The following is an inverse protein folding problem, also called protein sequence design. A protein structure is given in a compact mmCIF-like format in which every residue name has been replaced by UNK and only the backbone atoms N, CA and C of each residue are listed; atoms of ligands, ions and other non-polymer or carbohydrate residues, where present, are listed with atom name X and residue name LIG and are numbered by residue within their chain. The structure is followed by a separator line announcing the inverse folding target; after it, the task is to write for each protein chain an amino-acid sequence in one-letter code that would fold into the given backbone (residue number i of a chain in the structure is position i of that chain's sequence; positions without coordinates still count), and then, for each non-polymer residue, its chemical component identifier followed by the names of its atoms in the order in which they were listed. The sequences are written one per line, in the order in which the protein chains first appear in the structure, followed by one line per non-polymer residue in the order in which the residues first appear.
data_IF_973109833885
#
_entry.id   IF_973109833885
#
_cell.length_a   1.000
_cell.length_b   1.000
_cell.length_c   1.000
_cell.angle_alpha   90.00
_cell.angle_beta   90.00
_cell.angle_gamma   90.00
#
_symmetry.space_group_name_H-M   'P 1'
#
loop_
_entity.id
_entity.type
_entity.pdbx_description
1 polymer ?
#
# COMPACT_ATOMS: atom_id res chain seq x y z
N UNK A 1 19.17 12.78 11.43
CA UNK A 1 17.70 13.36 11.82
C UNK A 1 16.42 12.58 10.56
N UNK A 2 16.02 11.98 11.30
CA UNK A 2 15.03 10.97 10.41
C UNK A 2 13.34 12.14 10.18
N UNK A 3 13.54 13.06 10.79
CA UNK A 3 12.54 14.11 10.27
C UNK A 3 13.15 15.84 9.72
N UNK A 4 12.77 16.26 8.83
CA UNK A 4 13.20 17.40 8.15
C UNK A 4 12.93 18.74 9.02
N UNK A 5 11.52 18.44 9.82
CA UNK A 5 10.90 19.88 10.66
C UNK A 5 9.66 18.97 11.88
N UNK A 6 9.08 19.82 12.42
CA UNK A 6 8.20 19.05 13.47
C UNK A 6 6.73 19.14 12.81
N UNK A 7 6.64 19.66 11.56
CA UNK A 7 5.39 19.22 10.99
C UNK A 7 4.42 17.69 10.77
N UNK A 8 3.60 17.57 11.07
CA UNK A 8 2.73 16.05 10.65
C UNK A 8 2.87 15.38 9.67
N UNK A 9 2.57 16.67 8.66
CA UNK A 9 2.76 16.44 7.04
C UNK A 9 3.96 16.09 6.57
N UNK A 10 5.17 17.02 6.71
CA UNK A 10 6.40 16.53 6.51
C UNK A 10 6.99 15.10 7.24
N UNK A 11 6.49 14.71 8.07
CA UNK A 11 6.41 13.50 9.05
C UNK A 11 6.58 12.43 8.11
N UNK A 12 5.30 12.27 7.95
CA UNK A 12 4.35 11.57 6.48
C UNK A 12 5.08 11.31 5.38
N UNK A 13 5.31 12.41 4.78
CA UNK A 13 6.16 12.88 3.45
C UNK A 13 7.50 12.22 3.50
N UNK A 14 8.22 12.35 4.40
CA UNK A 14 9.46 11.30 4.81
C UNK A 14 9.22 10.38 4.27
N UNK A 15 8.51 9.55 5.05
CA UNK A 15 8.16 8.08 5.00
C UNK A 15 7.10 7.81 3.52
N UNK A 16 6.03 8.30 3.34
CA UNK A 16 5.22 7.98 2.12
C UNK A 16 5.41 9.02 1.27
N UNK A 17 5.97 10.02 1.08
CA UNK A 17 5.93 10.78 0.08
C UNK A 17 6.52 10.72 -1.52
N UNK A 18 7.15 9.94 -1.47
CA UNK A 18 7.69 9.26 -2.50
C UNK A 18 6.68 8.20 -3.41
N UNK A 19 7.09 8.33 -5.49
CA UNK A 19 6.10 8.12 -6.15
C UNK A 19 5.51 6.40 -6.16
N UNK A 20 6.40 5.43 -5.46
CA UNK A 20 6.49 4.08 -5.16
C UNK A 20 5.62 3.82 -3.85
N UNK A 21 6.24 4.23 -2.67
CA UNK A 21 5.78 3.83 -1.77
C UNK A 21 4.23 2.98 -1.40
N UNK A 22 2.96 4.33 -1.59
CA UNK A 22 1.78 4.52 -1.70
C UNK A 22 1.25 3.04 -2.96
N UNK A 23 1.75 3.46 -3.84
CA UNK A 23 1.79 2.10 -5.02
C UNK A 23 1.98 0.43 -4.33
N UNK A 24 2.94 0.33 -3.50
CA UNK A 24 3.64 -0.92 -2.68
C UNK A 24 2.18 -1.23 -1.99
N UNK A 25 1.73 -0.34 -1.21
CA UNK A 25 0.67 -0.13 -0.20
C UNK A 25 -0.58 -0.69 -0.78
N UNK A 26 -1.04 -0.40 -2.22
CA UNK A 26 -1.93 -0.41 -2.67
C UNK A 26 -2.08 -1.77 -3.05
N UNK A 27 -0.90 -2.57 -3.53
CA UNK A 27 -0.48 -3.70 -4.42
C UNK A 27 -0.40 -5.05 -3.60
N UNK A 28 -0.49 -4.31 -1.92
CA UNK A 28 0.03 -5.40 -0.85
C UNK A 28 -1.60 -5.18 -0.23
N UNK A 29 -2.76 -4.43 -0.23
CA UNK A 29 -3.96 -4.36 -0.20
C UNK A 29 -4.55 -5.25 -1.02
N UNK A 30 -3.87 -5.10 -2.59
CA UNK A 30 -4.23 -5.91 -3.74
C UNK A 30 -4.16 -7.82 -3.84
N UNK A 31 -3.48 -8.29 -2.26
CA UNK A 31 -2.85 -9.30 -2.64
C UNK A 31 -1.84 -9.94 -3.54
N UNK A 32 -1.08 -8.80 -3.67
CA UNK A 32 0.12 -9.06 -3.83
C UNK A 32 1.11 -9.16 -2.94
N UNK A 33 1.79 -10.04 -2.93
CA UNK A 33 2.97 -10.46 -1.17
C UNK A 33 4.13 -10.83 -2.41
N UNK A 34 4.63 -10.92 -3.10
CA UNK A 34 5.97 -11.26 -3.63
C UNK A 34 6.97 -9.84 -4.15
N UNK A 35 8.03 -10.32 -4.45
CA UNK A 35 8.80 -9.21 -4.88
C UNK A 35 8.40 -9.46 -6.37
N UNK A 36 8.51 -10.40 -7.02
CA UNK A 36 7.63 -11.23 -8.19
C UNK A 36 6.58 -10.10 -8.76
N UNK A 37 5.59 -10.11 -7.80
CA UNK A 37 4.37 -9.56 -7.92
C UNK A 37 4.50 -8.24 -8.43
N UNK A 38 5.19 -7.20 -7.37
CA UNK A 38 5.57 -5.89 -7.31
C UNK A 38 6.04 -5.58 -8.92
N UNK A 39 7.45 -6.20 -9.24
CA UNK A 39 7.98 -5.78 -10.46
C UNK A 39 7.19 -6.32 -12.20
N UNK A 40 6.07 -7.28 -11.79
CA UNK A 40 4.83 -7.23 -13.07
C UNK A 40 3.65 -6.53 -12.57
N UNK A 41 4.01 -5.69 -11.76
CA UNK A 41 3.15 -4.37 -11.87
C UNK A 41 3.10 -3.88 -13.46
N UNK A 42 1.63 -3.22 -13.48
CA UNK A 42 1.19 -2.12 -14.90
C UNK A 42 2.72 -0.66 -14.66
N UNK A 43 3.03 -0.45 -13.57
CA UNK A 43 3.95 1.05 -13.19
C UNK A 43 5.57 0.93 -13.68
N UNK A 44 5.48 -0.56 -13.79
CA UNK A 44 7.04 -1.09 -14.23
C UNK A 44 8.16 -0.59 -13.39
N UNK A 45 8.11 -0.73 -11.79
CA UNK A 45 8.94 -0.25 -10.99
C UNK A 45 10.49 -0.88 -10.88
N UNK A 46 11.48 -0.11 -11.45
CA UNK A 46 13.16 -0.52 -11.24
C UNK A 46 12.85 -1.77 -10.19
N UNK A 47 13.77 -2.89 -10.23
CA UNK A 47 13.98 -3.95 -9.47
C UNK A 47 14.91 -3.03 -8.01
N UNK A 48 15.69 -2.23 -8.30
CA UNK A 48 16.87 -1.55 -7.45
C UNK A 48 15.67 -0.45 -6.44
N UNK A 49 14.64 0.21 -7.02
CA UNK A 49 14.34 1.31 -6.60
C UNK A 49 13.25 0.20 -5.63
N UNK A 50 12.29 -0.51 -6.54
CA UNK A 50 11.65 -1.73 -5.61
C UNK A 50 12.20 -2.37 -3.83
N UNK A 51 13.51 -2.59 -4.31
CA UNK A 51 14.22 -3.24 -3.29
C UNK A 51 14.41 -2.36 -2.10
N UNK A 52 14.77 -1.21 -2.31
CA UNK A 52 14.95 0.29 -1.76
C UNK A 52 14.11 0.36 -1.15
N UNK A 53 12.80 0.22 -1.68
CA UNK A 53 11.49 0.78 -1.22
C UNK A 53 10.69 0.09 -0.12
N UNK A 54 11.02 -1.50 -0.89
CA UNK A 54 10.40 -2.47 0.33
C UNK A 54 11.75 -2.29 1.89
N UNK A 55 12.81 -1.69 1.58
CA UNK A 55 13.88 -1.95 2.61
C UNK A 55 13.43 -0.60 3.61
N UNK A 56 12.59 0.68 2.93
CA UNK A 56 12.65 1.47 3.62
C UNK A 56 11.12 1.38 4.63
N UNK A 57 10.02 0.93 3.65
CA UNK A 57 8.69 0.79 4.87
C UNK A 57 9.06 -0.46 5.46
N UNK A 58 9.99 -1.48 5.18
CA UNK A 58 10.05 -2.33 6.55
C UNK A 58 10.70 -1.30 7.54
N UNK A 59 11.49 -0.72 7.49
CA UNK A 59 12.15 0.06 8.59
C UNK A 59 11.57 0.90 9.62
N UNK A 60 10.49 1.19 8.57
CA UNK A 60 9.60 2.55 9.27
C UNK A 60 8.27 1.78 9.99
N UNK A 61 8.19 0.24 9.91
CA UNK A 61 7.24 -0.57 10.17
C UNK A 61 5.79 -0.56 9.39
N UNK A 62 5.73 -0.14 8.50
CA UNK A 62 4.57 -0.02 7.58
C UNK A 62 4.48 -1.11 6.84
N UNK A 63 5.16 -2.21 6.48
CA UNK A 63 5.00 -3.74 5.88
C UNK A 63 6.37 -4.58 6.89
N UNK A 64 5.66 -5.64 6.83
CA UNK A 64 7.24 -6.60 7.71
C UNK A 64 6.67 -7.73 6.04
N UNK A 65 8.16 -8.77 6.41
CA UNK A 65 7.86 -9.99 5.36
C UNK A 65 7.99 -11.63 6.41
N UNK A 66 7.85 -12.35 5.53
CA UNK A 66 8.15 -13.88 6.10
C UNK A 66 8.48 -14.52 4.94
N UNK A 67 9.06 -15.58 5.50
CA UNK A 67 9.73 -16.37 3.88
C UNK A 67 8.54 -17.21 3.82
N UNK A 68 8.36 -17.71 2.76
CA UNK A 68 7.44 -18.86 2.66
C UNK A 68 7.68 -19.95 2.88
N UNK A 69 6.89 -21.09 3.23
CA UNK A 69 6.88 -21.89 4.21
C UNK A 69 7.52 -23.16 3.16
N UNK A 70 7.57 -23.33 2.08
CA UNK A 70 7.70 -24.30 0.72
C UNK A 70 9.08 -23.56 0.21
N UNK A 71 8.96 -22.26 0.49
CA UNK A 71 10.33 -21.50 -0.57
C UNK A 71 11.20 -20.83 0.61
N UNK A 72 12.16 -20.69 1.61
CA UNK A 72 12.66 -20.45 2.13
C UNK A 72 13.39 -18.90 1.69
N UNK A 73 13.90 -19.09 0.57
CA UNK A 73 14.81 -17.81 0.03
C UNK A 73 13.52 -16.86 -0.61
N UNK A 74 12.19 -17.07 -0.63
CA UNK A 74 11.55 -16.25 -0.87
C UNK A 74 10.50 -14.95 0.11
N UNK A 75 10.51 -13.90 0.49
CA UNK A 75 9.76 -13.37 0.83
C UNK A 75 8.51 -12.77 0.47
N UNK A 76 7.38 -13.28 1.38
CA UNK A 76 6.15 -12.81 1.44
C UNK A 76 5.79 -11.77 2.52
N UNK A 77 5.64 -10.72 1.45
CA UNK A 77 5.28 -9.16 2.62
C UNK A 77 3.81 -8.93 2.63
N UNK A 78 3.80 -8.40 3.86
CA UNK A 78 2.28 -7.56 4.38
C UNK A 78 2.47 -6.37 5.11
N UNK A 79 1.35 -5.37 4.82
CA UNK A 79 1.50 -4.79 5.87
C UNK A 79 1.12 -4.76 7.35
N UNK A 80 1.35 -4.05 8.27
CA UNK A 80 1.34 -3.84 9.56
C UNK A 80 0.10 -3.16 10.04
N UNK A 81 -0.05 -3.03 10.75
CA UNK A 81 -1.44 -2.03 11.30
C UNK A 81 -1.25 -0.82 10.98
N UNK A 82 0.14 -0.24 11.26
CA UNK A 82 0.79 1.03 10.71
C UNK A 82 0.22 1.17 9.46
N UNK A 83 0.89 0.65 8.47
CA UNK A 83 0.70 0.15 7.08
C UNK A 83 -0.97 0.06 6.86
N UNK A 84 -1.39 -0.48 7.01
CA UNK A 84 -3.21 -0.17 6.97
C UNK A 84 -3.65 1.08 7.49
N UNK A 85 -2.90 1.65 8.61
CA UNK A 85 -4.12 2.67 8.65
C UNK A 85 -3.24 3.97 7.38
N UNK A 86 -2.65 3.77 6.64
CA UNK A 86 -2.43 4.80 5.17
C UNK A 86 -3.53 4.51 4.62
N UNK A 87 -4.72 3.73 4.48
CA UNK A 87 -5.91 3.50 3.68
C UNK A 87 -6.66 4.55 3.63
N UNK A 88 -6.85 4.94 4.32
CA UNK A 88 -8.02 6.07 4.62
C UNK A 88 -7.41 7.10 3.54
N UNK A 89 -6.24 7.74 4.00
CA UNK A 89 -5.63 8.80 3.24
C UNK A 89 -5.37 8.77 1.72
N UNK A 90 -4.96 7.27 1.12
CA UNK A 90 -5.35 6.84 -0.20
C UNK A 90 -6.55 7.18 -0.62
N UNK A 91 -7.48 6.39 0.37
CA UNK A 91 -9.09 6.73 -0.55
C UNK A 91 -9.19 8.60 -0.94
N UNK A 92 -8.64 9.41 0.15
CA UNK A 92 -9.17 10.77 -0.07
C UNK A 92 -8.40 10.75 -1.44
N UNK A 93 -6.84 10.52 -1.67
CA UNK A 93 -6.04 10.73 -2.39
C UNK A 93 -6.63 9.97 -3.84
N UNK A 94 -7.48 8.87 -3.82
CA UNK A 94 -7.97 8.42 -5.09
C UNK A 94 -9.41 9.41 -5.30
N UNK A 95 -9.97 10.03 -4.38
CA UNK A 95 -11.30 10.72 -4.85
C UNK A 95 -10.72 12.55 -5.13
N UNK A 96 -9.95 12.33 -4.69
CA UNK A 96 -9.44 14.15 -5.34
C UNK A 96 -8.38 13.53 -6.55
N UNK A 97 -7.67 12.78 -7.13
CA UNK A 97 -7.30 11.92 -8.45
C UNK A 97 -8.72 12.22 -9.15
N UNK A 98 -10.04 11.29 -9.21
CA UNK A 98 -11.30 11.44 -9.66
C UNK A 98 -11.35 12.64 -10.25
N UNK A 99 -11.42 13.78 -9.16
CA UNK A 99 -12.00 15.28 -9.47
C UNK A 99 -11.02 16.00 -9.99
N UNK A 100 -9.97 15.99 -9.79
CA UNK A 100 -8.83 16.98 -10.54
C UNK A 100 -8.05 16.34 -11.57
N UNK A 101 -7.74 15.27 -11.93
CA UNK A 101 -6.67 14.74 -12.81
C UNK A 101 -7.55 14.37 -13.86
N UNK A 102 -7.24 15.23 -15.27
CA UNK A 102 -7.96 14.48 -16.20
C UNK A 102 -7.13 13.46 -17.19
N UNK A 103 -7.09 12.32 -16.84
CA UNK A 103 -7.02 10.81 -16.90
C UNK A 103 -7.65 9.64 -17.41
N UNK A 104 -7.78 9.35 -18.16
CA UNK A 104 -8.86 7.65 -18.32
C UNK A 104 -8.25 6.66 -17.00
N UNK A 105 -9.61 6.69 -16.42
CA UNK A 105 -9.35 5.16 -15.12
C UNK A 105 -9.70 4.04 -15.51
N UNK A 106 -8.65 2.82 -15.29
CA UNK A 106 -9.56 1.62 -15.56
C UNK A 106 -10.57 1.18 -14.93
N UNK A 107 -11.12 0.07 -16.00
CA UNK A 107 -12.60 -0.35 -15.18
C UNK A 107 -12.24 -0.60 -13.64
N UNK A 108 -11.51 -1.43 -13.02
CA UNK A 108 -11.15 -1.39 -11.79
C UNK A 108 -11.40 0.33 -10.93
N UNK A 109 -10.49 1.00 -11.95
CA UNK A 109 -10.61 2.17 -11.10
C UNK A 109 -11.58 3.19 -10.47
N UNK A 110 -12.57 3.00 -12.18
CA UNK A 110 -14.17 3.66 -11.80
C UNK A 110 -14.61 2.92 -10.72
N UNK A 111 -14.92 1.44 -10.83
CA UNK A 111 -15.43 0.65 -9.74
C UNK A 111 -14.52 1.31 -8.28
N UNK A 112 -13.61 1.69 -7.84
CA UNK A 112 -13.06 1.73 -6.30
C UNK A 112 -13.78 3.23 -6.56
N UNK A 113 -13.69 4.33 -7.68
CA UNK A 113 -14.06 5.67 -6.97
C UNK A 113 -15.12 5.99 -7.28
N UNK A 114 -16.06 5.11 -7.65
CA UNK A 114 -18.00 4.74 -7.48
C UNK A 114 -18.44 4.24 -6.17
N UNK A 115 -17.51 2.92 -5.43
CA UNK A 115 -17.74 2.60 -4.32
C UNK A 115 -17.72 3.87 -3.15
N UNK A 116 -16.13 4.46 -3.54
CA UNK A 116 -15.72 5.31 -2.31
C UNK A 116 -16.52 6.55 -2.44
N UNK A 117 -17.14 7.46 -3.51
CA UNK A 117 -18.29 8.33 -3.46
C UNK A 117 -19.64 7.61 -2.70
N UNK A 118 -19.93 6.81 -3.21
CA UNK A 118 -21.33 5.91 -2.48
C UNK A 118 -21.43 6.18 -0.92
N UNK A 119 -20.02 5.72 -0.70
CA UNK A 119 -19.58 4.93 0.88
C UNK A 119 -18.33 4.85 1.17
N UNK A 120 -17.51 6.18 1.28
CA UNK A 120 -16.31 5.80 1.81
C UNK A 120 -15.69 5.29 3.08
N UNK A 121 -16.81 5.53 4.07
CA UNK A 121 -16.27 5.17 5.36
C UNK A 121 -17.01 3.60 6.00
N UNK A 122 -18.08 3.15 5.21
CA UNK A 122 -18.10 1.83 4.88
C UNK A 122 -17.00 0.52 3.81
N UNK A 123 -16.48 1.30 2.54
CA UNK A 123 -15.54 1.09 2.35
C UNK A 123 -14.04 0.86 3.21
N UNK A 124 -13.84 2.12 3.44
CA UNK A 124 -13.02 2.03 4.13
C UNK A 124 -12.87 1.31 5.50
N UNK A 125 -13.60 0.72 6.31
CA UNK A 125 -13.83 -0.40 7.35
C UNK A 125 -13.90 -1.56 7.09
N UNK A 126 -15.12 -2.29 5.40
CA UNK A 126 -14.42 -3.01 4.49
C UNK A 126 -13.46 -3.63 4.51
N UNK A 127 -12.22 -2.75 3.46
CA UNK A 127 -10.97 -2.69 3.29
C UNK A 127 -10.32 -3.20 4.88
N UNK A 128 -9.85 -2.83 5.55
CA UNK A 128 -9.10 -2.67 6.94
C UNK A 128 -9.59 -3.96 7.21
N UNK A 129 -11.09 -4.31 7.91
CA UNK A 129 -11.80 -6.10 7.98
C UNK A 129 -11.04 -6.84 7.37
N UNK A 130 -11.18 -6.67 6.05
CA UNK A 130 -10.78 -7.81 5.21
C UNK A 130 -9.45 -8.36 5.36
N UNK A 131 -8.58 -7.11 5.04
CA UNK A 131 -6.89 -7.28 5.03
C UNK A 131 -6.81 -7.85 6.80
N UNK A 132 -6.97 -7.85 7.70
CA UNK A 132 -6.98 -7.70 9.12
C UNK A 132 -7.08 -9.54 8.94
N UNK A 133 -8.20 -10.11 8.58
CA UNK A 133 -8.60 -10.79 8.81
C UNK A 133 -7.90 -12.08 7.48
N UNK A 134 -7.31 -11.79 6.72
CA UNK A 134 -6.78 -12.43 5.41
C UNK A 134 -5.37 -12.41 6.33
N UNK A 135 -4.72 -11.17 7.09
CA UNK A 135 -2.90 -11.34 8.01
C UNK A 135 -3.66 -12.69 9.30
N UNK A 136 -4.72 -12.91 9.83
CA UNK A 136 -4.99 -13.50 10.59
C UNK A 136 -4.96 -15.06 10.36
N UNK A 137 -5.76 -15.19 8.55
CA UNK A 137 -5.62 -16.66 8.42
C UNK A 137 -4.37 -16.92 7.84
N UNK A 138 -3.65 -16.19 7.58
CA UNK A 138 -1.92 -16.44 6.90
C UNK A 138 -0.95 -16.18 8.49
N UNK A 139 -1.39 -16.65 9.27
CA UNK A 139 -0.43 -16.42 10.82
C UNK A 139 0.44 -15.52 10.30
N UNK A 140 0.35 -14.27 9.87
CA UNK A 140 1.48 -13.16 10.06
C UNK A 140 1.20 -12.49 11.16
N UNK A 141 2.45 -12.46 11.84
CA UNK A 141 2.61 -11.51 13.04
C UNK A 141 2.65 -10.17 13.01
#
# INVERSE_FOLDING_TARGET
MLFRSGCPICNALDIVGDKWSLLVIRDLLGGKTTFKDFMNGPEKIASNILSQRLKWLNKHQILDFKYRKDNKKEKCYYLTDKGMGLYPVMSELMLWSAKNVDNKFSERGKKVIKSLQKDKKGRVDEVVKNYKKLKSKLQLS
#
